data_IF_533552926231
#
_entry.id   IF_533552926231
#
_cell.length_a   1.000
_cell.length_b   1.000
_cell.length_c   1.000
_cell.angle_alpha   90.00
_cell.angle_beta   90.00
_cell.angle_gamma   90.00
#
_symmetry.space_group_name_H-M   'P 1'
#
loop_
_entity.id
_entity.type
_entity.pdbx_description
1 polymer ?
#
# COMPACT_ATOMS: atom_id res chain seq x y z
N UNK A 1 8.01 33.00 15.23
CA UNK A 1 6.76 33.64 16.17
C UNK A 1 6.99 32.40 17.16
N UNK A 2 6.71 32.32 18.38
CA UNK A 2 6.70 31.50 19.20
C UNK A 2 5.47 30.84 19.35
N UNK A 3 5.50 29.41 19.56
CA UNK A 3 4.52 28.90 19.19
C UNK A 3 4.43 27.55 20.33
N UNK A 4 3.16 27.15 20.92
CA UNK A 4 3.24 26.21 21.92
C UNK A 4 2.91 24.61 21.16
N UNK A 5 3.86 24.16 21.35
CA UNK A 5 3.52 22.80 20.90
C UNK A 5 3.31 21.25 21.80
N UNK A 6 1.90 20.82 21.77
CA UNK A 6 1.45 19.84 22.26
C UNK A 6 2.03 17.94 22.07
N UNK A 7 2.47 17.38 22.58
CA UNK A 7 2.74 15.17 22.29
C UNK A 7 2.16 14.87 23.00
N UNK A 8 1.37 13.89 22.48
CA UNK A 8 0.44 13.28 23.64
C UNK A 8 1.01 12.30 23.51
N UNK A 9 0.99 11.08 24.53
CA UNK A 9 1.14 9.73 25.01
C UNK A 9 -0.18 9.20 24.72
N UNK A 10 0.22 7.60 24.23
CA UNK A 10 -0.49 6.31 23.40
C UNK A 10 -1.62 6.55 24.84
N UNK A 11 -1.88 6.91 25.71
CA UNK A 11 -3.04 6.39 26.32
C UNK A 11 -3.75 7.46 26.67
N UNK A 12 -3.86 8.64 25.94
CA UNK A 12 -4.21 10.31 25.36
C UNK A 12 -5.75 9.69 24.56
N UNK A 13 -5.40 8.65 23.67
CA UNK A 13 -5.39 8.18 22.55
C UNK A 13 -6.85 6.85 22.84
N UNK A 14 -8.04 7.14 22.43
CA UNK A 14 -9.19 6.20 22.61
C UNK A 14 -9.64 5.84 20.76
N UNK A 15 -9.74 4.64 20.58
CA UNK A 15 -10.09 3.92 19.28
C UNK A 15 -11.50 4.50 18.94
N UNK A 16 -12.30 5.04 19.49
CA UNK A 16 -13.51 5.67 19.22
C UNK A 16 -13.80 7.44 19.07
N UNK A 17 -12.47 7.94 19.89
CA UNK A 17 -12.63 9.53 19.40
C UNK A 17 -11.65 10.21 18.70
N UNK A 18 -11.78 11.27 17.70
CA UNK A 18 -10.75 11.43 16.77
C UNK A 18 -9.59 12.23 17.37
N UNK A 19 -10.45 13.13 17.92
CA UNK A 19 -9.54 14.24 18.96
C UNK A 19 -8.60 13.15 20.03
N UNK A 20 -7.24 13.58 20.47
CA UNK A 20 -6.43 13.21 21.62
C UNK A 20 -7.25 13.94 22.52
N UNK A 21 -7.13 13.44 23.71
CA UNK A 21 -8.26 13.91 24.98
C UNK A 21 -7.17 13.97 26.37
N UNK A 22 -7.14 15.05 26.77
CA UNK A 22 -5.74 15.72 27.38
C UNK A 22 -5.71 15.15 28.53
N UNK A 23 -4.27 14.40 29.18
CA UNK A 23 -3.58 14.31 30.31
C UNK A 23 -2.49 14.60 31.16
N UNK A 24 -3.06 15.43 32.09
CA UNK A 24 -2.14 16.39 32.83
C UNK A 24 -0.54 15.49 33.24
N UNK A 25 -0.30 14.16 33.14
CA UNK A 25 0.70 13.10 33.44
C UNK A 25 0.83 12.16 31.34
N UNK A 26 0.20 12.46 30.69
CA UNK A 26 0.43 11.81 30.05
C UNK A 26 0.86 12.95 28.21
N UNK A 27 0.85 14.23 28.57
CA UNK A 27 1.60 14.90 27.56
C UNK A 27 2.50 15.46 28.26
N UNK A 28 3.26 16.37 26.83
CA UNK A 28 4.92 16.31 26.73
C UNK A 28 4.35 18.13 25.96
N UNK A 29 5.06 18.77 26.87
CA UNK A 29 4.41 20.07 26.28
C UNK A 29 6.04 20.90 25.81
N UNK A 30 6.17 21.78 24.39
CA UNK A 30 7.14 22.41 23.98
C UNK A 30 6.73 23.99 23.66
N UNK A 31 8.17 24.87 23.75
CA UNK A 31 8.36 25.67 22.88
C UNK A 31 8.83 25.75 21.58
N UNK A 32 8.44 26.18 20.79
CA UNK A 32 9.24 25.70 19.39
C UNK A 32 9.11 27.30 19.10
N UNK A 33 10.68 27.78 18.38
CA UNK A 33 10.70 28.67 17.33
C UNK A 33 10.66 28.05 16.33
N UNK A 34 10.93 29.75 15.30
CA UNK A 34 11.09 29.21 13.67
C UNK A 34 12.79 28.68 13.47
N UNK A 35 12.77 27.33 12.69
CA UNK A 35 13.96 26.72 12.32
C UNK A 35 14.83 26.46 13.56
N UNK A 36 14.29 26.42 14.75
CA UNK A 36 14.70 25.42 16.53
C UNK A 36 14.32 24.35 16.37
N UNK A 37 14.99 23.26 17.31
CA UNK A 37 14.65 21.88 17.54
C UNK A 37 13.29 22.57 18.84
N UNK A 38 11.97 21.65 18.60
CA UNK A 38 10.92 22.01 19.92
C UNK A 38 12.08 21.55 21.64
N UNK A 39 11.85 22.70 22.30
CA UNK A 39 12.37 23.02 23.84
C UNK A 39 11.40 22.19 24.75
N UNK A 40 11.52 21.14 25.13
CA UNK A 40 10.47 20.54 26.20
C UNK A 40 10.58 21.29 28.00
N UNK A 41 9.23 21.80 27.81
CA UNK A 41 9.16 22.54 29.21
C UNK A 41 7.98 21.81 30.59
N UNK A 42 8.82 22.06 31.43
CA UNK A 42 7.61 21.72 32.59
C UNK A 42 6.31 22.05 32.23
N UNK A 43 5.67 20.90 33.29
CA UNK A 43 4.04 21.43 33.10
C UNK A 43 3.39 22.76 34.09
N UNK A 44 4.26 23.17 34.93
CA UNK A 44 4.82 24.56 35.84
C UNK A 44 4.97 25.71 34.91
N UNK A 45 5.30 25.45 34.37
CA UNK A 45 5.72 26.66 33.05
C UNK A 45 4.58 26.72 31.76
N UNK A 46 3.55 26.25 32.05
CA UNK A 46 2.11 26.06 31.21
C UNK A 46 0.74 26.36 31.67
N UNK A 47 0.46 27.17 31.43
CA UNK A 47 -0.71 28.06 31.74
C UNK A 47 -1.95 27.98 30.47
N UNK A 48 -3.19 27.95 31.20
CA UNK A 48 -4.48 27.47 30.46
C UNK A 48 -5.86 28.06 30.68
N UNK A 49 -6.01 28.58 29.71
CA UNK A 49 -7.80 29.42 29.11
C UNK A 49 -8.65 28.69 28.67
N UNK A 50 -9.72 28.90 29.05
CA UNK A 50 -11.27 28.85 28.17
C UNK A 50 -11.51 29.19 26.66
N UNK A 51 -10.87 30.40 26.47
CA UNK A 51 -10.51 31.30 25.26
C UNK A 51 -9.21 31.84 25.47
N UNK A 52 -8.79 32.42 24.09
CA UNK A 52 -7.38 32.40 23.43
C UNK A 52 -7.09 34.00 24.32
N UNK A 53 -8.19 34.48 24.43
CA UNK A 53 -8.48 35.60 24.96
C UNK A 53 -8.67 36.26 26.06
N UNK A 54 -9.01 35.10 26.56
CA UNK A 54 -9.53 34.78 28.64
C UNK A 54 -8.70 34.78 29.70
N UNK A 55 -8.86 34.91 30.76
CA UNK A 55 -8.09 34.52 32.04
C UNK A 55 -7.30 33.08 32.31
N UNK A 56 -5.74 33.30 31.80
CA UNK A 56 -5.38 32.63 31.88
C UNK A 56 -4.82 31.52 33.61
N UNK A 57 -4.84 30.57 33.54
CA UNK A 57 -4.81 29.70 34.67
C UNK A 57 -4.10 28.50 34.83
N UNK A 58 -3.48 27.85 36.28
CA UNK A 58 -2.78 27.42 36.32
C UNK A 58 -2.98 25.85 36.01
N UNK A 59 -4.27 25.35 35.72
CA UNK A 59 -5.21 24.38 36.04
C UNK A 59 -5.60 24.23 34.99
N UNK A 60 -6.00 23.03 33.98
CA UNK A 60 -6.54 23.08 33.02
C UNK A 60 -7.91 23.36 32.93
N UNK A 61 -9.41 23.83 32.66
CA UNK A 61 -10.71 24.08 32.50
C UNK A 61 -11.15 22.94 32.02
N UNK A 62 -12.20 22.10 32.24
CA UNK A 62 -12.83 20.90 32.07
C UNK A 62 -13.67 21.76 30.68
N UNK A 63 -13.04 21.48 29.46
CA UNK A 63 -14.02 21.23 28.30
C UNK A 63 -12.85 21.45 27.03
N UNK A 64 -13.10 22.08 25.53
CA UNK A 64 -12.36 22.57 24.85
C UNK A 64 -11.90 23.88 25.71
N UNK A 65 -10.25 23.74 25.60
CA UNK A 65 -9.80 25.08 25.76
C UNK A 65 -8.42 25.12 25.43
N UNK A 66 -7.57 26.24 26.16
CA UNK A 66 -6.21 26.44 25.17
C UNK A 66 -5.38 26.21 26.13
N UNK A 67 -3.84 25.99 25.67
CA UNK A 67 -2.85 25.99 26.55
C UNK A 67 -1.77 26.63 25.69
N UNK A 68 -1.01 27.49 26.78
CA UNK A 68 0.31 28.16 26.03
C UNK A 68 1.48 27.85 27.01
N UNK A 69 2.44 27.95 26.94
CA UNK A 69 3.63 27.72 27.68
C UNK A 69 4.23 29.31 27.71
N UNK A 70 4.61 29.39 29.04
CA UNK A 70 5.28 30.92 29.43
C UNK A 70 6.41 31.57 28.86
N UNK A 71 6.47 32.42 28.05
CA UNK A 71 7.79 32.85 27.38
C UNK A 71 8.86 32.83 28.39
N UNK A 72 10.04 32.77 27.66
CA UNK A 72 11.26 33.47 28.10
C UNK A 72 11.31 34.81 29.42
N UNK A 73 10.71 35.79 28.57
CA UNK A 73 10.27 37.00 29.01
C UNK A 73 8.67 37.26 29.36
N UNK A 74 8.11 38.05 30.36
CA UNK A 74 6.77 37.99 30.72
C UNK A 74 5.96 39.17 29.59
N UNK A 75 6.94 39.46 28.50
CA UNK A 75 6.44 40.27 27.56
C UNK A 75 6.17 39.20 26.16
N UNK A 76 7.19 38.28 26.29
CA UNK A 76 6.63 36.97 25.04
C UNK A 76 5.23 36.94 24.62
N UNK A 77 4.70 36.29 23.47
CA UNK A 77 3.14 36.61 23.00
C UNK A 77 3.93 34.94 22.29
N UNK A 78 3.54 33.99 23.29
CA UNK A 78 3.49 32.26 22.61
C UNK A 78 2.24 32.05 22.47
N UNK A 79 1.91 31.32 20.95
CA UNK A 79 0.77 31.07 20.69
C UNK A 79 0.21 29.74 21.23
N UNK A 80 -1.12 30.32 21.21
CA UNK A 80 -1.40 29.28 22.34
C UNK A 80 -2.19 27.37 21.58
N UNK A 81 -2.25 26.48 21.89
CA UNK A 81 -2.62 25.29 21.18
C UNK A 81 -3.85 24.93 21.64
N UNK A 82 -4.97 24.56 21.23
CA UNK A 82 -6.31 24.16 21.45
C UNK A 82 -6.14 22.64 22.01
N UNK A 83 -6.47 22.11 23.29
CA UNK A 83 -6.90 20.90 23.76
C UNK A 83 -8.17 20.84 24.03
N UNK A 84 -8.66 19.27 24.68
CA UNK A 84 -9.63 18.99 25.31
C UNK A 84 -9.56 18.31 26.26
N UNK A 85 -9.96 18.54 27.58
CA UNK A 85 -9.97 18.12 28.86
C UNK A 85 -10.92 17.63 29.48
N UNK A 86 -11.54 16.69 29.05
CA UNK A 86 -12.57 15.51 29.85
C UNK A 86 -12.51 15.29 31.59
N UNK A 87 -11.48 15.60 32.33
CA UNK A 87 -11.44 15.21 33.42
C UNK A 87 -11.47 13.56 33.98
N UNK A 88 -11.12 13.24 32.54
CA UNK A 88 -11.23 11.70 32.85
C UNK A 88 -10.44 10.78 32.03
N UNK A 89 -10.11 9.56 31.98
CA UNK A 89 -9.05 8.88 30.97
C UNK A 89 -9.79 8.74 29.80
N UNK A 90 -8.85 8.93 28.33
CA UNK A 90 -10.06 8.40 27.32
C UNK A 90 -10.19 6.84 26.94
N UNK A 91 -9.92 6.26 27.43
CA UNK A 91 -10.33 4.74 27.85
C UNK A 91 -11.66 4.76 28.48
N UNK A 92 -12.05 5.55 28.97
CA UNK A 92 -13.22 5.49 30.51
C UNK A 92 -14.49 6.66 29.63
N UNK A 93 -14.02 7.25 28.55
CA UNK A 93 -15.37 8.24 27.94
C UNK A 93 -16.21 7.05 27.03
N UNK A 94 -15.71 6.49 26.16
CA UNK A 94 -16.62 5.81 25.27
C UNK A 94 -16.29 4.02 26.23
N UNK A 95 -17.93 3.31 26.26
CA UNK A 95 -18.05 1.88 26.03
C UNK A 95 -18.57 1.45 25.46
N UNK A 96 -17.99 0.65 24.28
CA UNK A 96 -19.23 -0.44 23.86
C UNK A 96 -19.51 -1.51 24.15
N UNK A 97 -20.91 -1.69 24.57
CA UNK A 97 -21.77 -2.68 24.93
C UNK A 97 -21.72 -3.46 23.92
N UNK A 98 -22.43 -3.20 22.39
CA UNK A 98 -22.50 -3.98 21.52
C UNK A 98 -22.71 -3.69 19.98
N UNK A 99 -22.31 -4.29 19.56
CA UNK A 99 -22.00 -3.51 17.82
C UNK A 99 -22.46 -5.08 17.19
N UNK A 100 -23.38 -4.70 16.09
CA UNK A 100 -23.30 -6.32 14.87
C UNK A 100 -23.57 -5.30 13.44
N UNK A 101 -23.97 -6.14 12.76
CA UNK A 101 -24.12 -5.41 10.91
C UNK A 101 -24.63 -3.97 10.88
N UNK A 102 -26.10 -4.41 12.09
CA UNK A 102 -26.86 -3.57 12.00
C UNK A 102 -26.94 -1.86 12.83
N UNK A 103 -26.12 -2.24 13.97
CA UNK A 103 -26.12 -1.08 14.87
C UNK A 103 -24.95 -0.86 15.78
N UNK A 104 -24.67 -0.03 16.34
CA UNK A 104 -23.27 -0.49 17.37
C UNK A 104 -24.72 0.37 18.77
N UNK A 105 -24.02 -0.07 19.98
CA UNK A 105 -24.42 0.05 21.01
C UNK A 105 -23.18 0.39 21.99
N UNK A 106 -23.61 2.10 22.50
CA UNK A 106 -22.25 1.90 22.99
C UNK A 106 -22.74 3.24 24.37
N UNK A 107 -22.02 3.73 25.50
CA UNK A 107 -21.90 4.28 26.49
C UNK A 107 -21.20 5.05 26.74
N UNK A 108 -21.43 6.73 26.78
CA UNK A 108 -20.80 7.72 27.16
C UNK A 108 -20.71 8.08 29.03
N UNK A 109 -19.60 8.00 29.17
CA UNK A 109 -19.39 8.38 30.91
C UNK A 109 -18.80 9.57 31.01
N UNK A 110 -19.29 10.57 31.35
CA UNK A 110 -18.87 12.38 31.40
C UNK A 110 -19.66 12.78 32.42
N UNK A 111 -18.76 13.11 33.87
CA UNK A 111 -19.48 13.61 34.50
C UNK A 111 -19.85 14.93 34.94
N UNK A 112 -19.09 15.30 34.34
CA UNK A 112 -18.80 16.98 34.54
C UNK A 112 -19.71 17.75 33.90
N UNK A 113 -20.65 17.07 32.84
CA UNK A 113 -21.96 17.71 32.12
C UNK A 113 -23.02 16.94 31.63
N UNK A 114 -23.42 17.56 30.40
CA UNK A 114 -24.28 17.08 29.42
C UNK A 114 -23.33 16.24 28.10
N UNK A 115 -24.57 15.29 28.23
CA UNK A 115 -23.78 14.65 26.78
C UNK A 115 -24.94 14.77 25.72
N UNK A 116 -24.96 14.97 24.59
CA UNK A 116 -26.09 15.08 23.35
C UNK A 116 -24.89 14.76 21.54
N UNK A 117 -25.96 13.36 21.66
CA UNK A 117 -25.32 12.80 20.49
C UNK A 117 -26.06 12.96 19.01
N UNK A 118 -25.33 13.20 18.31
CA UNK A 118 -26.57 13.08 16.69
C UNK A 118 -26.58 11.72 16.37
N UNK A 119 -28.27 11.72 15.82
CA UNK A 119 -28.59 10.57 15.24
C UNK A 119 -28.79 9.41 16.36
N UNK A 120 -28.22 9.38 17.50
CA UNK A 120 -28.31 8.38 18.68
C UNK A 120 -29.77 8.25 19.08
N UNK A 121 -30.30 6.99 19.14
CA UNK A 121 -31.35 6.45 20.08
C UNK A 121 -31.10 5.87 20.95
N UNK A 122 -31.69 6.34 21.99
CA UNK A 122 -31.71 5.55 23.80
C UNK A 122 -32.33 4.56 23.85
N UNK A 123 -31.66 3.58 24.51
CA UNK A 123 -32.04 2.19 24.18
C UNK A 123 -32.21 1.89 26.17
N UNK A 124 -32.50 0.32 26.54
CA UNK A 124 -31.94 0.34 27.99
C UNK A 124 -30.83 0.09 28.12
N UNK A 125 -29.90 -0.41 27.19
CA UNK A 125 -28.59 -0.95 27.37
C UNK A 125 -27.38 0.08 27.07
N UNK A 126 -27.85 1.40 26.47
CA UNK A 126 -27.46 2.41 26.06
C UNK A 126 -27.68 3.36 24.35
N UNK A 127 -27.02 3.90 24.20
CA UNK A 127 -27.33 4.29 23.26
C UNK A 127 -27.07 3.83 21.84
N UNK A 128 -27.61 3.86 21.29
CA UNK A 128 -27.74 3.29 19.98
C UNK A 128 -27.52 3.64 18.90
N UNK A 129 -27.03 3.39 17.61
CA UNK A 129 -26.68 4.09 16.25
C UNK A 129 -26.95 2.92 15.00
N UNK A 130 -27.57 3.16 14.49
CA UNK A 130 -28.00 2.30 13.22
C UNK A 130 -26.49 2.67 12.27
N UNK A 131 -26.12 1.77 11.58
CA UNK A 131 -24.74 2.12 10.70
C UNK A 131 -25.66 2.54 9.39
N UNK A 132 -26.82 2.26 9.20
CA UNK A 132 -27.65 2.89 7.98
C UNK A 132 -27.55 4.37 8.26
N UNK A 133 -27.36 5.02 9.50
CA UNK A 133 -27.84 6.60 9.49
C UNK A 133 -26.32 7.37 9.56
N UNK A 134 -25.38 6.53 9.42
CA UNK A 134 -23.70 6.72 9.71
C UNK A 134 -23.53 7.11 8.14
N UNK A 135 -24.30 7.36 7.40
CA UNK A 135 -23.47 7.00 6.01
C UNK A 135 -22.43 6.59 6.22
N UNK A 136 -21.60 6.63 4.60
CA UNK A 136 -20.04 6.75 4.23
C UNK A 136 -19.33 7.37 5.41
N UNK A 137 -19.30 7.10 6.39
CA UNK A 137 -17.99 7.52 7.55
C UNK A 137 -18.62 9.04 7.80
N UNK A 138 -19.55 8.94 8.35
CA UNK A 138 -19.98 9.89 9.15
C UNK A 138 -18.97 10.25 10.39
N UNK A 139 -18.39 10.77 10.96
CA UNK A 139 -18.00 11.79 12.04
C UNK A 139 -19.43 11.65 12.99
N UNK A 140 -19.33 11.16 13.93
CA UNK A 140 -20.84 11.29 14.54
C UNK A 140 -20.31 12.36 15.64
N UNK A 141 -21.25 13.83 15.57
CA UNK A 141 -20.76 14.77 16.51
C UNK A 141 -21.30 14.52 18.23
N UNK A 142 -20.73 14.46 18.50
CA UNK A 142 -20.51 14.51 20.38
C UNK A 142 -20.73 15.73 20.94
N UNK A 143 -21.57 16.91 21.50
CA UNK A 143 -21.70 17.87 21.81
C UNK A 143 -21.94 17.34 23.63
N UNK A 144 -20.77 17.91 23.90
CA UNK A 144 -20.51 18.35 25.24
C UNK A 144 -21.02 19.44 25.92
N UNK A 145 -21.68 19.46 26.82
CA UNK A 145 -21.85 20.88 28.09
C UNK A 145 -21.23 20.71 29.25
N UNK A 146 -20.36 21.49 29.56
CA UNK A 146 -20.61 21.87 31.12
C UNK A 146 -21.06 21.68 31.71
N UNK A 147 -21.22 21.47 33.28
CA UNK A 147 -22.49 21.75 34.39
C UNK A 147 -22.53 23.22 34.39
N UNK A 148 -21.02 23.84 34.70
CA UNK A 148 -21.05 25.32 34.75
C UNK A 148 -20.46 26.28 34.47
N UNK A 149 -20.27 25.90 32.89
CA UNK A 149 -20.26 26.63 31.67
C UNK A 149 -21.35 26.62 30.75
N UNK A 150 -21.59 28.14 29.73
CA UNK A 150 -22.74 27.65 28.98
C UNK A 150 -21.89 27.40 27.41
N UNK A 151 -20.91 27.55 27.40
CA UNK A 151 -19.67 26.88 26.54
C UNK A 151 -19.77 25.47 26.42
N UNK A 152 -20.60 25.23 24.79
CA UNK A 152 -20.74 23.69 24.70
C UNK A 152 -19.42 23.39 23.44
N UNK A 153 -19.00 22.39 23.56
CA UNK A 153 -17.43 21.99 22.47
C UNK A 153 -18.35 20.38 22.22
N UNK A 154 -17.51 20.12 20.78
CA UNK A 154 -17.56 19.18 19.99
C UNK A 154 -16.84 17.78 20.30
N UNK A 155 -16.88 16.96 20.08
CA UNK A 155 -15.69 15.68 19.79
C UNK A 155 -16.05 14.95 18.88
N UNK A 156 -15.50 14.37 18.07
CA UNK A 156 -15.78 13.78 16.27
C UNK A 156 -15.37 12.18 17.61
N UNK A 157 -16.94 11.00 17.07
CA UNK A 157 -16.84 9.87 17.89
C UNK A 157 -16.34 9.30 16.31
N UNK A 158 -15.61 7.78 16.28
CA UNK A 158 -15.14 7.33 15.44
C UNK A 158 -15.71 5.73 15.70
N UNK A 159 -17.05 5.22 15.79
CA UNK A 159 -17.30 4.04 16.47
C UNK A 159 -16.65 3.14 15.51
N UNK A 160 -16.42 1.71 15.80
CA UNK A 160 -15.49 0.77 15.20
C UNK A 160 -16.83 0.11 14.62
N UNK A 161 -16.12 0.24 13.22
CA UNK A 161 -17.13 -1.05 12.11
C UNK A 161 -15.79 -2.14 12.40
N UNK A 162 -16.42 -3.17 13.39
CA UNK A 162 -16.01 -4.29 13.97
C UNK A 162 -15.79 -5.52 12.43
N UNK A 163 -14.52 -5.94 12.23
CA UNK A 163 -14.22 -6.52 10.99
C UNK A 163 -13.18 -5.98 10.35
N UNK A 164 -13.63 -5.72 9.44
CA UNK A 164 -12.42 -5.17 8.56
C UNK A 164 -12.90 -3.55 8.12
N UNK A 165 -11.35 -2.84 7.79
CA UNK A 165 -11.61 -1.60 7.22
C UNK A 165 -10.70 -1.51 6.37
N UNK A 166 -11.06 -0.77 5.13
CA UNK A 166 -9.85 0.15 4.31
C UNK A 166 -9.75 1.66 4.82
N UNK A 167 -8.61 2.03 4.75
CA UNK A 167 -7.96 3.55 4.92
C UNK A 167 -7.42 4.06 4.02
N UNK A 168 -7.44 5.32 4.17
CA UNK A 168 -7.15 5.82 3.24
C UNK A 168 -5.39 6.90 3.84
N UNK A 169 -4.86 7.58 2.74
CA UNK A 169 -3.36 8.03 2.92
C UNK A 169 -3.44 8.91 4.68
N UNK A 170 -4.53 9.46 5.37
CA UNK A 170 -5.07 10.17 6.50
C UNK A 170 -4.90 9.71 7.80
N UNK A 171 -5.81 7.69 6.93
CA UNK A 171 -6.05 6.90 8.19
C UNK A 171 -7.60 6.74 8.60
N UNK A 172 -8.37 7.78 7.62
CA UNK A 172 -9.95 7.84 7.24
C UNK A 172 -10.10 6.14 6.65
N UNK A 173 -11.43 6.01 7.47
CA UNK A 173 -11.99 4.68 7.22
C UNK A 173 -12.69 5.00 5.91
N UNK A 174 -12.72 4.51 4.73
CA UNK A 174 -13.36 4.24 3.68
C UNK A 174 -14.68 3.30 3.49
N UNK A 175 -15.27 3.73 2.84
CA UNK A 175 -16.81 3.11 2.99
C UNK A 175 -17.26 2.89 1.22
N UNK A 176 -17.51 1.97 0.95
CA UNK A 176 -18.42 1.79 -0.26
C UNK A 176 -16.81 1.29 -1.78
N UNK A 177 -16.32 3.05 -1.79
CA UNK A 177 -16.43 3.00 -3.07
C UNK A 177 -14.65 3.21 -2.81
N UNK A 178 -13.45 3.03 -3.53
CA UNK A 178 -12.06 3.61 -3.79
C UNK A 178 -11.78 3.99 -5.07
N UNK A 179 -11.40 5.22 -5.65
CA UNK A 179 -10.79 4.36 -6.83
C UNK A 179 -9.37 5.03 -6.42
N UNK A 180 -8.14 4.09 -7.10
CA UNK A 180 -6.49 4.53 -6.66
C UNK A 180 -5.97 4.04 -7.62
N UNK A 181 -4.67 5.12 -7.72
CA UNK A 181 -3.78 4.48 -9.03
C UNK A 181 -3.00 3.30 -8.18
N UNK A 182 -2.21 2.25 -9.12
CA UNK A 182 -1.66 0.99 -9.05
C UNK A 182 -0.45 1.83 -7.89
N UNK A 183 0.13 2.59 -8.19
CA UNK A 183 1.25 3.20 -7.60
C UNK A 183 1.52 3.63 -6.23
N UNK A 184 -0.07 3.85 -5.82
CA UNK A 184 -0.20 4.08 -4.63
C UNK A 184 -0.96 3.61 -4.11
N UNK A 185 -1.65 2.45 -4.30
CA UNK A 185 -1.92 1.10 -3.91
C UNK A 185 -0.64 0.77 -2.11
N UNK A 186 0.73 0.98 -1.93
CA UNK A 186 0.88 0.97 -1.21
C UNK A 186 0.77 1.89 -0.03
N UNK A 187 0.24 3.26 -0.11
CA UNK A 187 -0.34 3.77 0.50
C UNK A 187 -1.49 4.20 1.52
N UNK A 188 -2.43 3.21 1.12
CA UNK A 188 -3.65 2.56 1.38
C UNK A 188 -3.34 1.84 2.58
N UNK A 189 -4.36 1.60 3.46
CA UNK A 189 -3.68 0.58 4.49
C UNK A 189 -5.25 -0.30 4.66
N UNK A 190 -5.28 -1.52 5.24
CA UNK A 190 -5.81 -2.40 5.40
C UNK A 190 -6.32 -2.53 6.70
N UNK A 191 -7.26 -3.01 7.56
CA UNK A 191 -7.02 -3.36 9.17
C UNK A 191 -8.31 -4.33 9.48
N UNK A 192 -7.67 -5.60 10.11
CA UNK A 192 -8.49 -6.69 10.27
C UNK A 192 -8.57 -6.91 11.93
N UNK A 193 -9.45 -6.48 12.23
CA UNK A 193 -10.06 -6.66 13.82
C UNK A 193 -10.50 -8.02 14.15
N UNK A 194 -10.25 -9.34 13.65
CA UNK A 194 -10.80 -10.51 13.90
C UNK A 194 -10.75 -10.82 15.12
N UNK A 195 -12.77 -11.28 15.27
CA UNK A 195 -13.14 -11.94 16.08
C UNK A 195 -13.87 -13.53 15.89
N UNK A 196 -14.59 -14.48 16.73
CA UNK A 196 -14.77 -15.44 16.32
C UNK A 196 -15.94 -15.39 15.19
N UNK A 197 -17.04 -14.35 15.44
CA UNK A 197 -17.64 -14.25 14.53
C UNK A 197 -17.40 -13.42 13.16
N UNK A 198 -16.04 -13.17 12.79
CA UNK A 198 -16.09 -11.93 11.79
C UNK A 198 -14.71 -12.32 11.39
N UNK A 199 -14.34 -13.53 11.53
CA UNK A 199 -12.84 -13.89 10.76
C UNK A 199 -12.93 -14.13 9.40
N UNK A 200 -13.80 -13.81 8.44
CA UNK A 200 -13.62 -14.01 7.24
C UNK A 200 -13.64 -12.79 6.43
N UNK A 201 -13.35 -12.42 5.09
CA UNK A 201 -13.71 -11.56 3.84
C UNK A 201 -13.24 -12.25 2.98
N UNK A 202 -14.14 -11.94 1.69
CA UNK A 202 -13.73 -12.34 0.13
C UNK A 202 -13.37 -11.32 -0.47
N UNK A 203 -12.46 -11.55 -1.46
CA UNK A 203 -11.87 -10.30 -2.55
C UNK A 203 -12.01 -11.06 -4.11
N UNK A 204 -12.74 -10.41 -4.58
CA UNK A 204 -12.86 -10.88 -6.33
C UNK A 204 -12.52 -9.73 -6.87
N UNK A 205 -11.65 -10.15 -8.15
CA UNK A 205 -11.34 -8.95 -9.52
C UNK A 205 -12.48 -9.30 -10.13
N UNK A 206 -12.54 -8.22 -11.11
CA UNK A 206 -13.36 -8.31 -12.28
C UNK A 206 -12.83 -8.72 -13.51
N UNK A 207 -11.71 -8.88 -13.14
CA UNK A 207 -10.41 -8.58 -14.12
C UNK A 207 -10.03 -10.42 -14.46
N UNK A 208 -10.54 -11.34 -13.82
CA UNK A 208 -10.10 -12.90 -13.50
C UNK A 208 -11.32 -13.40 -13.18
N UNK A 209 -12.65 -12.50 -12.63
CA UNK A 209 -13.44 -13.72 -11.94
C UNK A 209 -13.06 -14.15 -10.79
N UNK A 210 -11.79 -14.38 -10.38
CA UNK A 210 -11.43 -15.22 -9.30
C UNK A 210 -11.83 -14.67 -7.74
N UNK A 211 -12.23 -15.04 -7.00
CA UNK A 211 -12.70 -15.21 -5.16
C UNK A 211 -11.92 -15.85 -4.67
N UNK A 212 -10.91 -15.05 -3.78
CA UNK A 212 -10.22 -15.47 -2.74
C UNK A 212 -11.13 -15.64 -1.37
N UNK A 213 -10.53 -16.27 -0.31
CA UNK A 213 -11.49 -15.78 1.03
C UNK A 213 -9.96 -15.68 1.97
N UNK A 214 -9.96 -14.61 2.41
CA UNK A 214 -8.67 -14.29 3.76
C UNK A 214 -9.50 -14.50 5.26
N UNK A 215 -8.90 -15.57 5.63
CA UNK A 215 -9.62 -16.29 6.95
C UNK A 215 -8.42 -15.41 7.94
N UNK A 216 -8.65 -15.47 9.15
CA UNK A 216 -8.11 -14.66 10.39
C UNK A 216 -7.58 -15.67 11.16
N UNK A 217 -6.26 -15.92 11.30
CA UNK A 217 -5.85 -17.07 12.75
C UNK A 217 -5.63 -16.29 13.91
N UNK A 218 -5.77 -16.74 15.29
CA UNK A 218 -5.55 -16.63 16.24
C UNK A 218 -3.90 -16.55 16.30
N UNK A 219 -3.14 -16.92 15.36
CA UNK A 219 -2.09 -16.92 15.67
C UNK A 219 -1.40 -15.33 14.83
N UNK A 220 -2.07 -14.29 14.86
CA UNK A 220 -1.86 -13.25 14.43
C UNK A 220 -1.84 -12.86 13.23
N UNK A 221 -2.17 -13.79 12.08
CA UNK A 221 -2.17 -13.43 10.48
C UNK A 221 -3.54 -13.64 10.18
N UNK A 222 -3.63 -13.75 8.64
CA UNK A 222 -4.58 -14.24 7.68
C UNK A 222 -4.21 -14.58 6.24
N UNK A 223 -5.04 -16.03 6.42
CA UNK A 223 -4.57 -17.28 5.94
C UNK A 223 -5.21 -17.02 4.31
N UNK A 224 -5.16 -16.66 3.41
CA UNK A 224 -5.58 -16.39 1.82
C UNK A 224 -5.60 -17.69 1.10
N UNK A 225 -6.65 -18.06 0.88
CA UNK A 225 -7.19 -19.29 -0.20
C UNK A 225 -8.37 -19.07 -1.28
N UNK A 226 -8.21 -19.84 -2.51
CA UNK A 226 -9.22 -19.73 -3.35
C UNK A 226 -9.77 -20.56 -3.01
N UNK A 227 -11.24 -19.65 -3.36
CA UNK A 227 -12.82 -20.71 -2.67
C UNK A 227 -12.73 -21.30 -3.85
N UNK A 228 -12.29 -21.74 -4.85
CA UNK A 228 -12.47 -22.75 -5.46
C UNK A 228 -11.89 -24.13 -5.26
N UNK A 229 -10.50 -23.70 -4.28
CA UNK A 229 -9.96 -24.79 -4.06
C UNK A 229 -8.85 -24.41 -2.42
N UNK A 230 -10.14 -25.00 -2.13
CA UNK A 230 -10.02 -24.05 0.15
C UNK A 230 -8.74 -24.02 0.74
N UNK A 231 -8.40 -25.58 0.29
CA UNK A 231 -7.47 -26.48 1.05
C UNK A 231 -6.20 -25.60 1.08
N UNK A 232 -6.17 -25.23 -0.25
CA UNK A 232 -4.29 -24.81 -0.77
C UNK A 232 -4.53 -23.00 -0.11
N UNK A 233 -3.50 -23.06 0.94
CA UNK A 233 -2.92 -21.49 1.34
C UNK A 233 -2.16 -21.00 -0.45
N UNK A 234 -2.66 -19.73 -0.19
CA UNK A 234 -2.02 -18.84 -1.68
C UNK A 234 -1.07 -18.16 -0.65
N UNK A 235 -1.40 -17.60 0.23
CA UNK A 235 -0.52 -16.46 0.70
C UNK A 235 -0.59 -16.71 2.37
N UNK A 236 -0.04 -15.38 3.08
CA UNK A 236 0.04 -15.51 4.49
C UNK A 236 0.06 -14.36 4.97
N UNK A 237 -0.61 -13.15 5.03
CA UNK A 237 -0.40 -12.02 5.13
C UNK A 237 -1.06 -11.34 6.68
N UNK A 238 -0.13 -10.07 7.23
CA UNK A 238 -0.89 -9.59 8.90
C UNK A 238 -2.18 -8.99 8.88
N UNK A 239 -2.19 -8.85 10.03
CA UNK A 239 -4.05 -8.42 10.07
C UNK A 239 -3.64 -7.08 10.12
N UNK A 240 -2.56 -5.91 9.76
CA UNK A 240 -2.75 -4.52 8.84
C UNK A 240 -1.37 -4.62 7.74
N UNK A 241 -1.69 -3.99 7.04
CA UNK A 241 -0.87 -3.98 5.90
C UNK A 241 -1.56 -2.97 5.03
N UNK A 242 -0.93 -3.14 3.75
CA UNK A 242 -1.16 -2.04 2.29
C UNK A 242 -1.87 -2.65 1.51
N UNK A 243 -2.63 -2.01 0.71
CA UNK A 243 -3.87 -2.67 -0.27
C UNK A 243 -2.92 -3.49 -1.43
N UNK A 244 -1.58 -3.24 -1.60
CA UNK A 244 -1.26 -4.12 -2.48
C UNK A 244 -1.09 -5.40 -2.21
N UNK A 245 -0.03 -5.56 -0.81
CA UNK A 245 -0.61 -6.97 0.04
C UNK A 245 -1.71 -7.66 0.04
N UNK A 246 -2.92 -6.98 0.35
CA UNK A 246 -4.42 -7.30 0.36
C UNK A 246 -4.73 -7.82 -0.95
N UNK A 247 -4.25 -7.37 -2.34
CA UNK A 247 -4.42 -7.76 -3.76
C UNK A 247 -3.37 -8.51 -4.01
N UNK A 248 -2.63 -9.54 -3.06
CA UNK A 248 -1.92 -10.33 -3.82
C UNK A 248 -0.42 -9.80 -4.33
N UNK A 249 -0.22 -8.42 -4.09
CA UNK A 249 1.17 -8.09 -4.60
C UNK A 249 0.79 -7.13 -6.06
N UNK A 250 1.53 -6.31 -6.04
CA UNK A 250 1.41 -5.28 -6.96
C UNK A 250 2.28 -5.98 -9.01
N UNK A 251 2.60 -6.94 -8.56
CA UNK A 251 3.30 -7.74 -9.88
C UNK A 251 1.37 -8.59 -10.40
N UNK A 252 1.20 -9.06 -9.15
CA UNK A 252 -0.58 -9.76 -9.58
C UNK A 252 -1.08 -8.61 -10.24
N UNK A 253 -1.48 -7.34 -9.79
CA UNK A 253 -2.43 -6.27 -9.93
C UNK A 253 -1.88 -5.90 -11.64
N UNK A 254 -0.48 -5.78 -11.46
CA UNK A 254 -0.15 -5.36 -13.01
C UNK A 254 -0.68 -6.55 -14.30
N UNK A 255 -0.72 -8.00 -13.44
CA UNK A 255 -0.65 -8.61 -14.70
C UNK A 255 -2.40 -8.75 -15.07
N UNK A 256 -3.30 -8.50 -13.73
CA UNK A 256 -4.42 -8.43 -14.29
C UNK A 256 -4.69 -7.28 -14.98
N UNK A 257 -4.35 -6.45 -14.92
CA UNK A 257 -4.32 -4.78 -15.88
C UNK A 257 -4.03 -5.34 -16.78
N UNK A 258 -2.99 -5.99 -17.29
CA UNK A 258 -2.68 -6.30 -18.68
C UNK A 258 -3.76 -7.24 -19.34
N UNK A 259 -4.35 -7.95 -18.42
CA UNK A 259 -5.16 -9.22 -18.83
C UNK A 259 -6.50 -9.56 -18.39
N UNK A 260 -7.62 -8.47 -18.93
CA UNK A 260 -8.76 -8.45 -18.53
C UNK A 260 -9.07 -9.44 -19.43
N UNK A 261 -10.06 -10.74 -19.14
CA UNK A 261 -10.12 -12.04 -20.31
C UNK A 261 -11.16 -11.47 -21.11
N UNK A 262 -11.75 -10.06 -21.55
CA UNK A 262 -12.89 -9.44 -22.47
C UNK A 262 -12.30 -8.73 -23.31
N UNK A 263 -11.66 -7.97 -22.58
CA UNK A 263 -10.72 -6.36 -23.71
C UNK A 263 -9.86 -5.96 -23.20
N UNK A 264 -8.84 -5.79 -24.20
CA UNK A 264 -7.47 -5.62 -24.34
C UNK A 264 -7.32 -4.81 -23.21
N UNK A 265 -6.68 -4.53 -22.85
CA UNK A 265 -6.27 -3.38 -21.42
C UNK A 265 -7.48 -2.91 -20.73
N UNK A 266 -8.13 -3.62 -20.08
CA UNK A 266 -8.62 -2.67 -18.61
C UNK A 266 -7.90 -1.85 -17.84
N UNK A 267 -7.54 -0.91 -18.42
CA UNK A 267 -6.37 0.17 -17.52
C UNK A 267 -6.98 0.53 -16.04
N UNK A 268 -8.53 -0.21 -15.89
CA UNK A 268 -9.06 0.01 -14.52
C UNK A 268 -9.73 -1.48 -14.07
N UNK A 269 -8.98 -2.03 -12.96
CA UNK A 269 -9.60 -3.18 -12.28
C UNK A 269 -10.43 -2.48 -11.35
N UNK A 270 -11.35 -3.19 -10.97
CA UNK A 270 -12.34 -3.52 -10.22
C UNK A 270 -12.00 -5.09 -9.35
N UNK A 271 -11.70 -4.92 -7.48
CA UNK A 271 -11.91 -5.08 -7.18
C UNK A 271 -12.69 -5.29 -5.62
N UNK A 272 -13.87 -6.32 -5.81
CA UNK A 272 -14.62 -6.14 -4.45
C UNK A 272 -14.33 -7.06 -3.60
N UNK A 273 -14.10 -6.77 -2.36
CA UNK A 273 -14.08 -6.61 -1.16
C UNK A 273 -15.74 -6.97 -0.46
N UNK A 274 -15.76 -7.98 0.10
CA UNK A 274 -16.85 -8.54 0.96
C UNK A 274 -16.86 -9.18 2.31
N UNK A 275 -17.25 -8.20 3.50
CA UNK A 275 -17.54 -9.20 4.60
C UNK A 275 -18.64 -8.77 5.18
N UNK A 276 -19.04 -10.09 4.94
CA UNK A 276 -20.86 -9.90 5.80
C UNK A 276 -21.50 -9.24 4.81
N UNK A 277 -22.68 -8.17 5.36
CA UNK A 277 -23.33 -7.37 4.43
C UNK A 277 -22.10 -6.25 4.06
N UNK A 278 -21.30 -5.90 4.37
CA UNK A 278 -20.97 -4.91 4.18
C UNK A 278 -19.51 -5.63 2.45
N UNK A 279 -19.21 -4.10 1.70
CA UNK A 279 -19.02 -4.28 0.49
C UNK A 279 -17.70 -3.27 0.40
N UNK A 280 -16.76 -3.65 -0.45
CA UNK A 280 -15.97 -2.34 -1.19
C UNK A 280 -15.86 -2.91 -2.25
N UNK A 281 -15.34 -1.31 -3.06
CA UNK A 281 -15.09 -1.69 -4.56
C UNK A 281 -13.96 -0.68 -4.92
N UNK A 282 -13.15 -1.69 -4.72
CA UNK A 282 -11.32 -0.71 -5.10
C UNK A 282 -11.48 -0.56 -6.25
N UNK A 283 -11.40 0.56 -7.50
CA UNK A 283 -11.06 0.63 -8.42
C UNK A 283 -9.31 1.31 -8.79
N UNK A 284 -8.54 0.01 -9.36
CA UNK A 284 -7.32 0.64 -9.65
C UNK A 284 -7.01 0.73 -10.97
N UNK A 285 -6.43 1.98 -11.26
CA UNK A 285 -6.57 2.69 -12.60
C UNK A 285 -4.31 2.54 -12.80
N UNK A 286 -4.06 2.03 -13.96
CA UNK A 286 -2.85 2.16 -13.85
C UNK A 286 -2.42 4.15 -14.78
N UNK A 287 -1.13 4.31 -14.80
CA UNK A 287 -0.73 5.49 -14.96
C UNK A 287 -0.09 5.36 -16.29
N UNK A 288 -0.33 4.16 -17.07
CA UNK A 288 0.16 3.98 -18.32
C UNK A 288 -0.46 5.27 -19.42
N UNK A 289 0.16 6.17 -19.33
CA UNK A 289 -0.05 7.37 -20.15
C UNK A 289 -0.48 6.25 -21.82
N UNK A 290 -1.18 6.09 -22.69
CA UNK A 290 -1.32 6.06 -24.12
C UNK A 290 -0.26 6.66 -24.93
N UNK A 291 0.93 6.79 -24.05
CA UNK A 291 1.82 7.36 -25.11
C UNK A 291 2.17 6.32 -26.13
N UNK A 292 1.11 6.35 -27.00
CA UNK A 292 2.04 6.17 -28.69
C UNK A 292 3.61 6.43 -28.96
N UNK A 293 4.33 5.58 -28.30
CA UNK A 293 4.91 5.39 -29.42
C UNK A 293 5.37 3.97 -29.60
N UNK A 294 5.19 3.27 -31.22
CA UNK A 294 5.83 2.26 -31.29
C UNK A 294 7.07 2.32 -31.04
N UNK A 295 7.57 2.15 -30.03
CA UNK A 295 9.28 2.05 -29.59
C UNK A 295 9.06 0.20 -30.34
N UNK A 296 9.41 0.38 -31.22
CA UNK A 296 10.07 -0.79 -31.74
C UNK A 296 10.91 -1.62 -31.25
N UNK A 297 10.90 -2.78 -30.68
CA UNK A 297 11.37 -3.46 -29.98
C UNK A 297 12.74 -3.61 -30.62
N UNK A 298 13.87 -3.41 -30.00
CA UNK A 298 15.03 -3.32 -30.45
C UNK A 298 15.53 -4.57 -31.45
N UNK A 299 16.56 -4.58 -31.89
CA UNK A 299 16.81 -5.55 -32.51
C UNK A 299 17.46 -6.52 -31.58
N UNK A 300 17.70 -7.82 -31.50
CA UNK A 300 18.36 -8.65 -30.91
C UNK A 300 19.71 -8.48 -30.29
N UNK A 301 20.32 -7.88 -31.68
CA UNK A 301 21.83 -7.55 -31.63
C UNK A 301 22.12 -6.26 -31.34
N UNK A 302 21.67 -5.40 -31.30
CA UNK A 302 21.73 -4.33 -31.15
C UNK A 302 21.78 -4.08 -29.51
N UNK A 303 20.12 -5.03 -29.13
CA UNK A 303 20.43 -5.04 -27.46
C UNK A 303 21.54 -5.34 -26.80
N UNK A 304 21.95 -6.54 -27.89
CA UNK A 304 23.45 -6.97 -27.01
C UNK A 304 24.61 -5.88 -26.94
N UNK A 305 24.82 -5.12 -28.23
CA UNK A 305 25.65 -4.06 -28.10
C UNK A 305 25.65 -3.22 -27.01
N UNK A 306 24.18 -3.00 -26.71
CA UNK A 306 23.81 -2.12 -25.54
C UNK A 306 24.91 -2.42 -24.65
N UNK A 307 23.74 -4.10 -24.02
CA UNK A 307 24.68 -4.58 -22.96
C UNK A 307 25.99 -4.34 -23.03
N UNK A 308 27.19 -4.70 -23.86
CA UNK A 308 28.52 -4.85 -24.16
C UNK A 308 28.89 -3.53 -23.52
N UNK A 309 28.52 -2.49 -24.44
CA UNK A 309 28.94 -1.13 -23.98
C UNK A 309 28.56 -0.84 -22.53
N UNK A 310 27.62 -1.07 -21.82
CA UNK A 310 27.62 -0.50 -20.46
C UNK A 310 28.37 -1.89 -19.91
N UNK A 311 28.39 -2.94 -19.98
CA UNK A 311 29.29 -3.73 -19.33
C UNK A 311 31.27 -3.44 -19.45
N UNK A 312 31.34 -2.96 -20.62
CA UNK A 312 33.12 -2.29 -20.47
C UNK A 312 33.19 -1.28 -20.11
N UNK A 313 31.59 -0.06 -19.99
CA UNK A 313 32.09 1.06 -18.87
C UNK A 313 31.78 0.54 -17.60
N UNK A 314 31.92 -0.29 -16.72
CA UNK A 314 32.00 -0.42 -15.71
C UNK A 314 33.23 -0.27 -14.50
N UNK A 315 32.35 0.44 -13.41
CA UNK A 315 33.73 1.27 -12.63
C UNK A 315 34.15 -0.37 -12.30
N UNK A 316 36.23 -0.24 -12.20
CA UNK A 316 36.97 -1.61 -11.87
C UNK A 316 36.45 -1.77 -10.66
N UNK A 317 35.90 -3.17 -10.21
CA UNK A 317 35.66 -4.17 -8.74
C UNK A 317 34.13 -3.80 -8.78
N UNK A 318 33.09 -2.70 -9.83
CA UNK A 318 31.68 -2.89 -9.19
C UNK A 318 31.16 -4.49 -9.83
N UNK A 319 30.13 -4.76 -8.99
CA UNK A 319 29.25 -5.96 -9.10
C UNK A 319 28.47 -5.86 -10.25
N UNK A 320 28.50 -6.88 -11.29
CA UNK A 320 28.16 -6.81 -12.57
C UNK A 320 26.25 -7.58 -12.41
N UNK A 321 26.15 -8.00 -10.85
CA UNK A 321 24.71 -8.28 -10.27
C UNK A 321 23.70 -6.63 -10.40
N UNK A 322 24.55 -5.63 -10.57
CA UNK A 322 23.63 -4.39 -10.25
C UNK A 322 23.10 -4.13 -11.38
N UNK A 323 24.05 -4.19 -12.80
CA UNK A 323 23.84 -3.95 -14.18
C UNK A 323 22.47 -4.97 -14.70
N UNK A 324 22.53 -6.78 -14.24
CA UNK A 324 22.08 -7.45 -14.44
C UNK A 324 20.33 -6.85 -13.66
N UNK A 325 20.40 -5.77 -12.85
CA UNK A 325 18.70 -5.44 -11.75
C UNK A 325 18.42 -4.17 -12.82
N UNK A 326 19.43 -3.62 -13.42
CA UNK A 326 19.31 -2.31 -14.07
C UNK A 326 18.62 -2.90 -15.74
N UNK A 327 19.13 -4.07 -16.31
CA UNK A 327 18.75 -4.36 -17.31
C UNK A 327 17.34 -5.75 -17.37
N UNK A 328 17.29 -5.81 -15.85
CA UNK A 328 15.78 -6.44 -16.19
C UNK A 328 14.46 -5.75 -16.02
N UNK A 329 14.66 -4.41 -15.39
CA UNK A 329 13.83 -3.86 -15.66
C UNK A 329 13.43 -3.33 -16.80
N UNK A 330 14.65 -2.96 -17.54
CA UNK A 330 14.11 -2.78 -19.20
C UNK A 330 13.57 -4.06 -19.71
N UNK A 331 13.04 -5.45 -19.44
CA UNK A 331 12.21 -6.45 -19.48
C UNK A 331 10.66 -5.78 -19.54
N UNK A 332 10.17 -5.43 -18.75
CA UNK A 332 9.34 -4.71 -18.35
C UNK A 332 8.71 -3.16 -19.32
N UNK A 333 9.41 -2.86 -19.89
CA UNK A 333 9.21 -1.47 -20.03
C UNK A 333 9.04 -1.67 -21.87
N UNK A 334 10.05 -2.87 -22.19
CA UNK A 334 10.36 -3.24 -23.59
C UNK A 334 9.26 -3.80 -23.75
N UNK A 335 8.47 -5.18 -23.32
CA UNK A 335 7.53 -6.25 -23.42
C UNK A 335 8.48 -7.67 -23.85
N UNK A 336 9.39 -7.46 -23.26
CA UNK A 336 10.53 -8.90 -23.81
C UNK A 336 11.18 -9.55 -22.16
N UNK A 337 11.79 -10.66 -22.59
CA UNK A 337 12.47 -11.41 -21.86
C UNK A 337 14.05 -11.75 -22.41
N UNK A 338 14.79 -11.27 -21.68
CA UNK A 338 16.01 -11.37 -22.05
C UNK A 338 16.66 -13.58 -22.14
N UNK A 339 16.14 -14.17 -21.99
CA UNK A 339 16.13 -15.37 -22.14
C UNK A 339 15.28 -15.52 -23.77
N UNK A 340 14.63 -14.70 -24.07
CA UNK A 340 14.58 -15.17 -25.67
C UNK A 340 16.32 -14.84 -26.62
N UNK A 341 16.38 -14.13 -25.76
CA UNK A 341 17.96 -14.01 -26.91
C UNK A 341 18.92 -15.42 -26.82
N UNK A 342 19.40 -15.56 -28.07
CA UNK A 342 19.93 -16.73 -28.75
C UNK A 342 21.70 -16.57 -28.81
N UNK A 343 22.36 -17.72 -28.24
CA UNK A 343 23.97 -17.13 -28.25
C UNK A 343 24.03 -16.54 -29.38
N UNK A 344 23.59 -16.89 -30.59
CA UNK A 344 23.51 -16.44 -32.48
C UNK A 344 24.00 -14.79 -32.17
N UNK A 345 22.79 -14.34 -30.92
CA UNK A 345 22.45 -13.07 -30.98
C UNK A 345 23.90 -11.68 -30.59
N UNK A 346 24.60 -12.37 -30.12
CA UNK A 346 25.54 -12.38 -29.36
C UNK A 346 26.80 -12.55 -29.74
N UNK A 347 27.02 -13.21 -30.91
CA UNK A 347 28.24 -14.09 -31.72
C UNK A 347 29.28 -12.89 -31.68
N UNK A 348 30.44 -13.35 -31.50
CA UNK A 348 31.67 -12.33 -32.05
C UNK A 348 31.71 -11.77 -33.24
N UNK A 349 31.19 -12.52 -34.80
CA UNK A 349 31.15 -12.33 -35.83
C UNK A 349 29.40 -11.22 -36.07
N UNK A 350 28.73 -11.23 -35.08
CA UNK A 350 28.12 -9.82 -35.34
C UNK A 350 28.52 -8.99 -34.49
N UNK A 351 29.16 -8.91 -33.71
CA UNK A 351 29.53 -7.80 -32.96
C UNK A 351 30.93 -7.33 -33.14
N UNK A 352 31.58 -8.36 -33.83
CA UNK A 352 33.37 -7.43 -34.05
C UNK A 352 33.47 -6.43 -34.42
N UNK A 353 32.61 -5.27 -35.25
CA UNK A 353 32.84 -4.22 -35.92
C UNK A 353 32.56 -3.42 -34.54
N UNK A 354 31.22 -3.71 -33.47
CA UNK A 354 30.75 -3.05 -33.09
C UNK A 354 31.95 -2.78 -31.97
N UNK A 355 32.69 -3.81 -31.45
CA UNK A 355 34.14 -4.49 -30.34
C UNK A 355 34.77 -3.23 -30.84
N UNK A 356 35.08 -3.57 -32.24
CA UNK A 356 36.59 -2.46 -33.03
C UNK A 356 36.67 -1.29 -32.29
N UNK A 357 35.01 -0.45 -32.09
CA UNK A 357 34.84 0.95 -31.87
C UNK A 357 34.81 1.07 -31.04
N UNK A 358 34.86 0.36 -29.52
CA UNK A 358 35.37 0.32 -28.32
C UNK A 358 36.38 0.26 -27.79
N UNK A 359 36.88 -1.22 -28.52
CA UNK A 359 38.52 -1.57 -27.53
C UNK A 359 39.41 -1.27 -28.76
N UNK A 360 40.41 -1.07 -28.32
CA UNK A 360 41.31 -0.68 -29.06
C UNK A 360 42.17 -1.66 -30.02
N UNK A 361 41.91 -1.50 -31.25
CA UNK A 361 41.97 -2.73 -32.27
C UNK A 361 43.66 -3.43 -32.06
N UNK A 362 44.84 -2.81 -31.61
CA UNK A 362 46.47 -3.12 -31.16
C UNK A 362 46.33 -3.68 -29.99
N UNK A 363 44.85 -3.64 -29.04
CA UNK A 363 45.03 -4.69 -28.09
C UNK A 363 45.24 -6.09 -28.41
N UNK A 364 46.28 -7.14 -27.57
CA UNK A 364 46.34 -8.01 -27.41
C UNK A 364 45.10 -8.85 -27.68
N UNK A 365 45.51 -10.21 -28.43
CA UNK A 365 44.48 -10.84 -29.24
C UNK A 365 43.59 -11.60 -27.96
N UNK A 366 44.50 -12.11 -26.95
CA UNK A 366 44.47 -12.60 -25.86
C UNK A 366 43.71 -11.58 -24.72
N UNK A 367 43.94 -10.51 -24.74
CA UNK A 367 42.69 -9.37 -23.73
C UNK A 367 41.33 -9.42 -24.43
N UNK A 368 41.30 -9.22 -25.87
CA UNK A 368 39.96 -8.90 -26.14
C UNK A 368 39.03 -10.31 -26.21
N UNK A 369 39.89 -11.82 -26.21
CA UNK A 369 39.44 -12.81 -25.84
C UNK A 369 38.58 -13.24 -24.64
N UNK A 370 39.53 -12.49 -23.55
CA UNK A 370 38.82 -12.30 -21.91
C UNK A 370 38.00 -11.45 -22.10
N UNK A 371 38.28 -10.47 -22.71
CA UNK A 371 36.60 -9.67 -22.62
C UNK A 371 35.60 -10.16 -23.38
N UNK A 372 35.78 -10.09 -24.03
CA UNK A 372 34.27 -10.90 -24.71
C UNK A 372 33.75 -12.64 -24.44
N UNK A 373 34.84 -13.14 -23.72
CA UNK A 373 34.25 -14.32 -22.57
C UNK A 373 33.94 -13.76 -21.84
N UNK A 374 33.88 -12.51 -21.04
CA UNK A 374 33.78 -11.61 -20.05
C UNK A 374 32.07 -11.91 -19.85
N UNK A 375 32.02 -11.44 -21.18
CA UNK A 375 30.87 -10.42 -21.86
C UNK A 375 29.92 -11.47 -21.89
N UNK A 376 30.10 -12.64 -22.56
CA UNK A 376 29.56 -14.00 -22.99
C UNK A 376 28.87 -14.78 -21.91
N UNK A 377 29.85 -14.47 -20.37
CA UNK A 377 29.65 -15.21 -19.31
C UNK A 377 28.51 -14.49 -18.53
N UNK A 378 28.47 -12.86 -18.76
CA UNK A 378 27.46 -12.21 -18.67
C UNK A 378 26.35 -12.10 -19.03
N UNK A 379 26.39 -11.94 -20.76
CA UNK A 379 24.93 -12.96 -21.09
C UNK A 379 23.93 -13.94 -20.85
N UNK A 380 24.98 -14.76 -20.53
CA UNK A 380 24.42 -16.22 -20.08
C UNK A 380 23.90 -16.09 -18.46
N UNK A 381 24.42 -15.70 -18.07
CA UNK A 381 23.92 -14.87 -16.45
C UNK A 381 22.50 -13.94 -16.53
N UNK A 382 22.73 -13.04 -17.30
CA UNK A 382 21.57 -12.48 -17.41
C UNK A 382 20.42 -13.11 -18.24
N UNK A 383 20.54 -14.05 -19.26
CA UNK A 383 19.35 -14.92 -19.35
C UNK A 383 18.71 -15.61 -18.45
N UNK A 384 19.61 -16.40 -17.43
CA UNK A 384 19.02 -17.41 -16.19
C UNK A 384 18.60 -16.59 -15.30
N UNK A 385 18.55 -15.13 -15.02
CA UNK A 385 17.98 -14.23 -14.30
C UNK A 385 16.92 -13.82 -15.10
N UNK A 386 16.63 -14.09 -16.48
CA UNK A 386 15.34 -13.93 -16.68
C UNK A 386 14.49 -14.88 -17.26
N UNK A 387 15.09 -15.86 -17.15
CA UNK A 387 14.56 -17.63 -16.77
C UNK A 387 13.82 -17.72 -15.57
N UNK A 388 14.87 -17.56 -14.76
CA UNK A 388 13.55 -17.36 -13.01
C UNK A 388 13.34 -16.31 -12.76
N UNK A 389 12.82 -15.28 -13.58
CA UNK A 389 11.87 -13.60 -13.91
C UNK A 389 10.20 -14.79 -13.09
N UNK A 390 9.82 -15.45 -12.23
CA UNK A 390 8.84 -15.40 -11.87
C UNK A 390 7.84 -14.22 -10.79
N UNK A 391 7.14 -14.42 -11.27
CA UNK A 391 6.45 -13.62 -10.06
C UNK A 391 6.44 -14.28 -8.60
N UNK A 392 6.21 -13.53 -7.56
CA UNK A 392 6.04 -14.02 -6.03
C UNK A 392 5.35 -14.70 -5.72
N UNK A 393 4.16 -14.57 -6.46
CA UNK A 393 2.85 -15.28 -6.51
C UNK A 393 2.47 -16.31 -7.64
N UNK A 394 2.90 -17.85 -7.43
CA UNK A 394 2.34 -18.34 -8.02
C UNK A 394 1.09 -18.81 -8.43
N UNK A 395 0.69 -19.04 -9.25
CA UNK A 395 -0.91 -19.45 -9.89
C UNK A 395 -1.05 -20.89 -9.90
N UNK A 396 -1.95 -21.28 -8.99
CA UNK A 396 -2.41 -22.65 -8.35
C UNK A 396 -2.59 -23.83 -9.44
N UNK A 397 -3.03 -24.68 -8.88
CA UNK A 397 -3.11 -26.17 -10.39
C UNK A 397 -4.70 -25.50 -10.68
N UNK A 398 -5.54 -25.07 -10.13
CA UNK A 398 -6.95 -24.97 -10.32
C UNK A 398 -6.64 -23.61 -11.93
N UNK A 399 -5.90 -22.75 -11.28
CA UNK A 399 -5.80 -21.36 -12.75
C UNK A 399 -4.76 -22.59 -13.28
N UNK A 400 -4.07 -23.24 -13.37
CA UNK A 400 -2.86 -23.57 -14.49
C UNK A 400 -3.88 -24.08 -15.45
N UNK A 401 -4.87 -25.32 -14.40
CA UNK A 401 -6.04 -26.33 -15.28
C UNK A 401 -6.60 -25.66 -16.25
N UNK A 402 -7.39 -24.00 -15.70
CA UNK A 402 -8.00 -23.29 -16.64
C UNK A 402 -7.77 -22.34 -17.75
N UNK A 403 -6.37 -22.52 -17.47
CA UNK A 403 -5.21 -21.68 -18.26
C UNK A 403 -4.76 -22.47 -19.41
N UNK A 404 -4.99 -23.83 -19.12
CA UNK A 404 -4.09 -24.95 -19.88
C UNK A 404 -3.57 -24.26 -21.56
N UNK A 405 -4.48 -24.22 -22.03
CA UNK A 405 -5.25 -23.83 -23.08
C UNK A 405 -3.40 -22.63 -23.63
N UNK A 406 -3.63 -21.85 -22.63
CA UNK A 406 -3.10 -20.76 -23.44
C UNK A 406 -1.44 -20.69 -23.00
N UNK A 407 -1.09 -21.01 -21.51
CA UNK A 407 -0.18 -21.63 -21.24
C UNK A 407 0.61 -22.78 -22.14
N UNK A 408 -0.30 -23.56 -22.86
CA UNK A 408 0.62 -24.68 -23.97
C UNK A 408 0.83 -23.75 -25.19
N UNK A 409 0.11 -22.84 -25.47
CA UNK A 409 0.08 -21.44 -26.38
C UNK A 409 1.52 -21.46 -26.54
N UNK A 410 1.65 -20.40 -25.10
CA UNK A 410 3.30 -20.07 -25.07
C UNK A 410 4.34 -20.85 -24.76
N UNK A 411 3.98 -22.21 -24.05
CA UNK A 411 5.31 -22.78 -24.74
C UNK A 411 5.70 -23.54 -26.29
N UNK A 412 4.08 -23.58 -26.80
CA UNK A 412 4.54 -23.55 -28.02
C UNK A 412 5.78 -22.64 -29.27
N UNK A 413 5.12 -21.42 -28.65
CA UNK A 413 5.47 -19.69 -29.25
C UNK A 413 7.14 -20.04 -28.70
N UNK A 414 7.15 -20.24 -27.44
CA UNK A 414 8.61 -20.40 -27.03
C UNK A 414 9.62 -21.32 -27.50
N UNK A 415 9.13 -22.68 -27.95
CA UNK A 415 9.65 -23.65 -28.83
C UNK A 415 10.14 -23.80 -30.38
N UNK A 416 9.17 -22.80 -30.56
CA UNK A 416 9.46 -22.42 -31.97
C UNK A 416 10.45 -21.31 -32.31
N UNK A 417 10.29 -20.48 -31.11
CA UNK A 417 11.47 -19.57 -31.49
C UNK A 417 12.70 -20.28 -31.07
N UNK A 418 12.55 -21.06 -30.33
CA UNK A 418 14.50 -21.94 -29.83
C UNK A 418 14.42 -22.60 -30.63
N UNK A 419 13.42 -22.87 -31.54
CA UNK A 419 13.72 -23.82 -32.86
C UNK A 419 13.85 -23.08 -34.25
N UNK A 420 13.96 -22.00 -34.01
CA UNK A 420 14.16 -20.81 -35.23
C UNK A 420 13.19 -21.38 -36.47
N UNK A 421 11.90 -21.35 -35.98
CA UNK A 421 10.42 -21.57 -36.53
C UNK A 421 10.21 -20.14 -37.43
N UNK A 422 9.55 -19.35 -35.75
CA UNK A 422 9.08 -18.11 -35.62
C UNK A 422 10.22 -17.18 -34.82
N UNK A 423 9.44 -16.31 -34.66
CA UNK A 423 11.05 -15.16 -33.53
C UNK A 423 9.74 -14.31 -32.81
N UNK A 424 10.22 -14.93 -31.47
CA UNK A 424 9.28 -13.44 -30.20
C UNK A 424 9.10 -12.19 -30.67
N UNK A 425 10.35 -11.82 -31.19
CA UNK A 425 10.94 -10.36 -31.24
C UNK A 425 9.76 -9.89 -32.29
N UNK A 426 9.75 -10.72 -33.26
CA UNK A 426 8.40 -10.01 -34.01
C UNK A 426 7.04 -10.33 -33.62
N UNK A 427 6.70 -10.63 -32.61
CA UNK A 427 5.50 -10.64 -32.32
C UNK A 427 4.87 -9.25 -31.51
N UNK A 428 3.46 -8.97 -32.25
CA UNK A 428 2.99 -7.97 -31.91
C UNK A 428 2.77 -7.44 -30.28
N UNK A 429 2.94 -6.27 -29.85
CA UNK A 429 3.21 -5.91 -28.13
C UNK A 429 2.15 -6.44 -27.57
N UNK A 430 0.80 -6.67 -27.76
CA UNK A 430 0.15 -7.80 -27.50
C UNK A 430 0.28 -9.23 -26.84
N UNK A 431 0.97 -9.77 -28.10
CA UNK A 431 1.26 -11.21 -28.04
C UNK A 431 2.51 -11.74 -26.93
N UNK A 432 3.63 -10.36 -27.01
CA UNK A 432 4.46 -10.52 -26.10
C UNK A 432 4.42 -10.66 -24.73
N UNK A 433 3.24 -9.11 -24.13
CA UNK A 433 2.93 -9.04 -23.12
C UNK A 433 2.00 -10.31 -22.47
N UNK A 434 1.20 -10.95 -23.08
CA UNK A 434 0.53 -12.47 -22.92
C UNK A 434 1.92 -13.75 -22.26
N UNK A 435 3.05 -13.64 -23.12
CA UNK A 435 4.09 -14.52 -23.07
C UNK A 435 4.03 -14.26 -21.78
N UNK A 436 4.87 -13.04 -21.60
CA UNK A 436 5.59 -12.58 -20.00
C UNK A 436 4.64 -12.97 -18.89
N UNK A 437 3.16 -12.64 -19.40
CA UNK A 437 2.44 -12.93 -17.98
C UNK A 437 1.96 -14.09 -17.47
N UNK A 438 1.81 -15.69 -18.91
CA UNK A 438 1.89 -16.91 -18.35
C UNK A 438 3.05 -17.16 -17.94
N UNK A 439 4.27 -16.64 -18.37
CA UNK A 439 5.86 -16.82 -18.01
C UNK A 439 5.82 -16.81 -16.61
N UNK A 440 5.71 -15.85 -16.04
CA UNK A 440 6.11 -15.14 -14.74
C UNK A 440 5.16 -15.91 -13.78
N UNK A 441 3.15 -16.21 -14.24
CA UNK A 441 2.38 -16.19 -13.05
C UNK A 441 2.17 -17.79 -13.08
N UNK A 442 2.74 -18.36 -13.96
CA UNK A 442 2.24 -19.77 -14.22
C UNK A 442 3.68 -20.71 -14.91
N UNK A 443 4.73 -20.00 -14.20
CA UNK A 443 6.31 -20.10 -14.35
C UNK A 443 6.52 -22.43 -13.84
N UNK A 444 5.83 -22.69 -12.58
CA UNK A 444 5.79 -24.02 -12.38
C UNK A 444 5.27 -24.42 -13.76
N UNK A 445 4.18 -24.09 -14.75
CA UNK A 445 4.08 -24.98 -15.41
C UNK A 445 4.83 -25.17 -16.92
N UNK A 446 5.84 -24.23 -17.00
CA UNK A 446 7.18 -24.40 -17.77
C UNK A 446 8.18 -25.04 -17.78
N UNK A 447 8.72 -24.97 -16.00
CA UNK A 447 9.43 -26.30 -15.86
C UNK A 447 9.01 -27.63 -15.96
#
# INVERSE_FOLDING_TARGET
MDKTKIEYQEVCYTPYVAEPLFSERDVNFSLCHDDEEPRPVRLSFVVFAEDEDGEWEDDAPIGECYATVLGENDDDIVEPVKIYNLGISASDFVTIVRSDSKSTVFRIFWPYGTVEIDNANLTEEGLEILKTDLGTGEHINCRLTPKDSDHSFNLTLQLPVFGFSVRDIDGNIINDKLEVNEEELAQYQYVFAGKENDDRITICSDADHITYKYVWNQEGYISVRNIADINVVVDKIPLRGNLAQLFLGTEYIRGLMQFSAENPAKENIAFVIKQKDQRWRIGVSSSIEEHSDENTLPDPTELCKEVFGKLLNLPAGSNSNELISELMKMQDKGVFQWFWLNENDWAYDKLEEYINTLIDPEMEMMRRALIFNDFDNFMHRLRLASLDDKSSIQADALLARNAKRKIMRVKTLIQEHNSRVSSLWSLEREERVKILYYWRNFHSSFE
#
